data_IF_573107031644
#
_entry.id   IF_573107031644
#
_cell.length_a   1.000
_cell.length_b   1.000
_cell.length_c   1.000
_cell.angle_alpha   90.00
_cell.angle_beta   90.00
_cell.angle_gamma   90.00
#
_symmetry.space_group_name_H-M   'P 1'
#
loop_
_entity.id
_entity.type
_entity.pdbx_description
1 polymer ?
#
# COMPACT_ATOMS: atom_id res chain seq x y z
N UNK A 1 -14.10 -9.07 -0.93
CA UNK A 1 -14.25 -9.41 0.17
C UNK A 1 -15.90 -8.59 0.76
N UNK A 2 -16.74 -9.74 1.37
CA UNK A 2 -17.35 -8.87 1.76
C UNK A 2 -17.75 -8.51 3.12
N UNK A 3 -16.19 -7.70 3.82
CA UNK A 3 -16.68 -7.95 5.51
C UNK A 3 -17.50 -7.03 5.81
N UNK A 4 -18.01 -6.12 5.23
CA UNK A 4 -19.52 -5.39 5.32
C UNK A 4 -20.05 -6.22 5.90
N UNK A 5 -20.55 -6.92 5.90
CA UNK A 5 -21.77 -8.36 6.13
C UNK A 5 -21.37 -8.15 7.54
N UNK A 6 -20.22 -8.05 8.35
CA UNK A 6 -20.32 -8.93 9.31
C UNK A 6 -19.43 -7.35 10.37
N UNK A 7 -18.87 -6.31 9.63
CA UNK A 7 -17.89 -4.90 9.99
C UNK A 7 -18.44 -4.08 9.44
N UNK A 8 -19.66 -3.21 9.26
CA UNK A 8 -20.00 -2.09 8.84
C UNK A 8 -19.95 -0.81 9.11
N UNK A 9 -18.88 -1.11 9.84
CA UNK A 9 -18.67 0.93 10.29
C UNK A 9 -17.23 0.64 10.01
N UNK A 10 -16.67 1.94 9.41
CA UNK A 10 -15.29 1.80 8.66
C UNK A 10 -14.56 3.54 9.22
N UNK A 11 -14.06 3.30 10.43
CA UNK A 11 -12.84 4.59 10.74
C UNK A 11 -12.26 5.22 9.37
N UNK A 12 -12.09 6.03 8.86
CA UNK A 12 -10.95 6.19 7.44
C UNK A 12 -9.57 6.77 8.68
N UNK A 13 -8.73 5.95 9.16
CA UNK A 13 -7.88 6.34 10.42
C UNK A 13 -6.34 6.34 9.57
N UNK A 14 -7.07 5.85 7.99
CA UNK A 14 -5.57 6.12 7.06
C UNK A 14 -4.10 5.27 7.26
N UNK A 15 -4.41 4.47 8.54
CA UNK A 15 -2.77 3.85 9.44
C UNK A 15 -2.08 3.31 8.79
N UNK A 16 -2.11 2.52 7.09
CA UNK A 16 -1.34 2.32 6.66
C UNK A 16 -2.13 2.42 4.80
N UNK A 17 -0.25 2.40 4.35
CA UNK A 17 0.09 2.52 3.24
C UNK A 17 0.68 1.42 2.58
N UNK A 18 -0.25 0.40 1.67
CA UNK A 18 0.26 -0.91 1.34
C UNK A 18 0.99 -0.63 -0.33
N UNK A 19 1.89 -1.01 0.04
CA UNK A 19 3.10 -1.20 -1.30
C UNK A 19 2.81 -2.95 -2.01
N UNK A 20 2.52 -2.97 -3.31
CA UNK A 20 2.70 -4.11 -4.18
C UNK A 20 3.72 -4.29 -4.98
N UNK A 21 4.72 -4.79 -4.33
CA UNK A 21 5.71 -5.07 -5.75
C UNK A 21 5.31 -5.88 -6.46
N UNK A 22 5.66 -5.85 -7.90
CA UNK A 22 5.57 -6.99 -8.88
C UNK A 22 7.29 -7.60 -8.42
N UNK A 23 7.34 -8.47 -8.16
CA UNK A 23 8.80 -9.12 -7.67
C UNK A 23 8.56 -10.25 -9.10
N UNK A 24 9.74 -10.88 -9.87
CA UNK A 24 10.25 -11.81 -10.53
C UNK A 24 11.44 -12.47 -9.79
N UNK A 25 11.38 -14.04 -10.38
CA UNK A 25 12.49 -14.80 -9.82
C UNK A 25 13.41 -15.10 -10.74
N UNK A 26 14.77 -14.27 -9.44
CA UNK A 26 16.02 -13.75 -10.25
C UNK A 26 17.01 -15.32 -10.89
N UNK A 27 16.42 -16.25 -10.53
CA UNK A 27 17.25 -17.24 -11.45
C UNK A 27 16.38 -17.33 -12.79
N UNK A 28 15.47 -17.84 -12.67
CA UNK A 28 14.55 -17.34 -14.22
C UNK A 28 15.39 -16.02 -15.16
N UNK A 29 14.93 -15.06 -14.33
CA UNK A 29 15.45 -13.64 -15.20
C UNK A 29 17.09 -13.90 -15.77
N UNK A 30 18.13 -14.23 -14.83
CA UNK A 30 18.78 -14.27 -15.77
C UNK A 30 19.10 -15.33 -16.51
N UNK A 31 18.33 -16.52 -17.03
CA UNK A 31 18.35 -17.14 -17.97
C UNK A 31 17.42 -16.57 -19.46
N UNK A 32 16.86 -15.47 -19.11
CA UNK A 32 16.41 -14.85 -20.22
C UNK A 32 17.83 -14.42 -20.99
N UNK A 33 17.40 -14.06 -22.59
CA UNK A 33 18.36 -13.04 -23.11
C UNK A 33 18.18 -11.57 -22.60
N UNK A 34 19.38 -10.83 -23.21
CA UNK A 34 19.27 -9.36 -23.46
C UNK A 34 17.67 -8.51 -23.39
N UNK A 35 17.24 -9.41 -24.50
CA UNK A 35 16.04 -8.87 -24.87
C UNK A 35 14.81 -8.76 -24.21
N UNK A 36 14.70 -10.27 -24.10
CA UNK A 36 14.00 -10.32 -23.10
C UNK A 36 13.64 -10.06 -21.49
N UNK A 37 14.75 -10.19 -21.10
CA UNK A 37 15.09 -8.90 -19.70
C UNK A 37 14.50 -7.66 -19.50
N UNK A 38 15.06 -7.05 -20.96
CA UNK A 38 14.42 -5.86 -21.58
C UNK A 38 13.00 -5.29 -21.13
N UNK A 39 12.65 -6.82 -22.21
CA UNK A 39 10.80 -6.09 -22.42
C UNK A 39 10.03 -6.89 -20.78
N UNK A 40 10.76 -7.47 -19.57
CA UNK A 40 10.27 -7.78 -18.57
C UNK A 40 10.78 -6.42 -17.79
N UNK A 41 11.70 -5.61 -17.68
CA UNK A 41 11.89 -4.53 -17.14
C UNK A 41 10.73 -3.60 -17.35
N UNK A 42 10.41 -3.75 -18.66
CA UNK A 42 9.54 -2.34 -19.63
C UNK A 42 8.38 -2.82 -19.02
N UNK A 43 7.44 -3.74 -19.07
CA UNK A 43 6.50 -4.17 -18.93
C UNK A 43 6.21 -4.14 -17.45
N UNK A 44 7.22 -4.23 -16.54
CA UNK A 44 6.97 -4.42 -15.18
C UNK A 44 7.10 -2.75 -15.01
N UNK A 45 7.55 -2.06 -15.47
CA UNK A 45 7.23 -0.93 -15.00
C UNK A 45 6.02 0.00 -15.54
N UNK A 46 5.69 -0.45 -16.61
CA UNK A 46 4.35 -0.18 -17.57
C UNK A 46 3.02 -0.95 -16.28
N UNK A 47 3.15 -2.24 -15.94
CA UNK A 47 2.28 -2.79 -15.23
C UNK A 47 1.92 -2.44 -14.17
N UNK A 48 3.25 -2.25 -13.36
CA UNK A 48 3.39 -1.23 -11.89
C UNK A 48 2.17 -0.09 -11.67
N UNK A 49 3.02 0.61 -12.90
CA UNK A 49 1.70 1.90 -13.01
C UNK A 49 0.29 1.59 -13.04
N UNK A 50 -0.32 1.39 -13.85
CA UNK A 50 -1.44 0.76 -14.57
C UNK A 50 -2.10 0.31 -12.98
N UNK A 51 -1.10 -1.03 -12.15
CA UNK A 51 -1.68 -1.63 -11.20
C UNK A 51 -2.08 -0.33 -10.61
N UNK A 52 -0.73 0.61 -9.94
CA UNK A 52 -1.27 1.76 -9.07
C UNK A 52 -2.33 2.75 -9.05
N UNK A 53 -2.68 3.09 -10.49
CA UNK A 53 -3.52 4.03 -10.93
C UNK A 53 -4.54 3.25 -10.70
N UNK A 54 -4.70 2.02 -11.26
CA UNK A 54 -6.14 1.08 -11.41
C UNK A 54 -6.94 1.36 -9.42
N UNK A 55 -5.74 0.59 -8.91
CA UNK A 55 -5.84 0.33 -7.16
C UNK A 55 -6.46 1.38 -6.33
N UNK A 56 -5.90 2.59 -6.92
CA UNK A 56 -6.40 3.77 -6.29
C UNK A 56 -7.44 4.42 -6.52
N UNK A 57 -7.49 4.07 -7.67
CA UNK A 57 -9.20 4.72 -7.82
C UNK A 57 -10.25 3.85 -7.69
N UNK A 58 -10.08 2.50 -7.66
CA UNK A 58 -10.85 1.21 -7.41
C UNK A 58 -11.07 1.07 -5.64
N UNK A 59 -10.47 1.45 -5.01
CA UNK A 59 -10.43 1.43 -3.50
C UNK A 59 -11.46 3.00 -3.57
N UNK A 60 -11.43 4.06 -3.59
CA UNK A 60 -12.24 4.82 -3.50
C UNK A 60 -13.74 4.97 -3.91
N UNK A 61 -13.61 4.35 -4.81
CA UNK A 61 -14.95 4.03 -5.82
C UNK A 61 -16.05 3.11 -5.33
N UNK A 62 -15.43 2.31 -4.85
CA UNK A 62 -15.90 1.00 -4.21
C UNK A 62 -16.52 1.34 -2.47
N UNK A 63 -15.63 2.20 -1.89
CA UNK A 63 -16.15 2.14 -1.04
C UNK A 63 -17.25 3.31 -0.39
N UNK A 64 -16.92 3.99 -1.45
CA UNK A 64 -18.46 5.36 -1.62
C UNK A 64 -19.19 4.64 -2.37
N UNK A 65 -19.69 3.28 -3.40
CA UNK A 65 -20.76 3.07 -3.96
C UNK A 65 -21.26 1.72 -2.79
N UNK A 66 -20.43 1.15 -2.03
CA UNK A 66 -20.64 0.43 -1.09
C UNK A 66 -21.95 1.68 -0.11
N UNK A 67 -20.99 2.46 0.63
CA UNK A 67 -21.64 3.57 1.36
C UNK A 67 -23.51 4.19 0.58
N UNK A 68 -23.28 4.49 -0.90
CA UNK A 68 -24.44 4.61 -1.53
C UNK A 68 -25.49 3.66 -1.17
N UNK A 69 -25.16 2.23 -1.33
CA UNK A 69 -26.04 1.56 -1.39
C UNK A 69 -26.10 1.15 0.06
N UNK A 70 -25.81 2.07 1.20
CA UNK A 70 -26.30 1.68 2.48
C UNK A 70 -25.48 0.23 3.17
N UNK A 71 -24.69 -0.31 2.76
CA UNK A 71 -23.76 -1.46 3.14
C UNK A 71 -22.86 -1.52 4.49
N UNK A 72 -22.35 0.35 4.05
CA UNK A 72 -21.59 0.40 5.29
C UNK A 72 -21.42 1.48 5.53
N UNK A 73 -21.39 2.53 6.73
CA UNK A 73 -20.87 3.96 6.91
C UNK A 73 -19.82 4.20 7.09
N UNK A 74 -18.79 5.09 6.58
CA UNK A 74 -17.82 5.97 6.79
C UNK A 74 -17.68 7.01 8.23
N UNK A 75 -16.87 7.18 8.76
CA UNK A 75 -16.15 7.92 9.78
C UNK A 75 -15.38 8.70 9.74
N UNK A 76 -14.82 9.69 9.66
CA UNK A 76 -14.29 10.52 9.74
C UNK A 76 -12.78 10.34 11.04
N UNK A 77 -11.73 10.27 10.52
CA UNK A 77 -11.24 10.12 12.09
C UNK A 77 -10.12 11.47 12.02
N UNK A 78 -10.50 11.79 13.75
CA UNK A 78 -10.13 13.03 13.80
C UNK A 78 -8.42 13.12 14.44
N UNK A 79 -8.26 11.89 15.23
CA UNK A 79 -6.96 11.11 15.99
C UNK A 79 -5.71 11.19 14.99
N UNK A 80 -5.55 11.27 13.83
CA UNK A 80 -4.54 11.04 13.25
C UNK A 80 -3.44 11.19 13.93
N UNK A 81 -3.36 12.37 14.12
CA UNK A 81 -1.64 12.92 15.04
C UNK A 81 -1.42 12.29 16.01
N UNK A 82 -2.24 11.64 16.90
CA UNK A 82 -2.35 10.96 18.37
C UNK A 82 -1.41 9.40 17.54
N UNK A 83 -2.47 8.74 16.72
CA UNK A 83 -2.15 7.84 15.53
C UNK A 83 -0.67 7.50 15.59
N UNK A 84 0.01 8.78 14.94
CA UNK A 84 1.76 8.66 14.34
C UNK A 84 2.25 9.00 15.04
N UNK A 85 2.04 9.83 17.19
CA UNK A 85 2.96 10.11 17.85
C UNK A 85 3.08 8.10 18.76
N UNK A 86 1.73 7.45 18.27
CA UNK A 86 1.90 6.21 19.19
C UNK A 86 2.57 5.38 18.24
N UNK A 87 2.35 5.21 16.63
CA UNK A 87 2.85 4.41 16.21
C UNK A 87 4.85 4.45 16.11
N UNK A 88 4.98 5.66 16.51
CA UNK A 88 6.73 6.77 15.98
C UNK A 88 7.27 5.24 17.11
N UNK A 89 7.33 5.13 18.14
CA UNK A 89 8.58 4.19 18.65
C UNK A 89 8.18 2.58 17.98
N UNK A 90 7.09 2.30 18.04
CA UNK A 90 7.11 0.78 16.88
C UNK A 90 7.62 0.81 15.93
N UNK A 91 7.78 1.80 14.87
CA UNK A 91 8.35 2.30 13.40
C UNK A 91 10.10 2.00 13.75
N UNK A 92 10.25 3.08 15.14
CA UNK A 92 11.74 2.82 15.26
C UNK A 92 12.14 2.05 15.40
N UNK A 93 11.81 1.29 16.85
CA UNK A 93 11.93 -0.07 17.48
C UNK A 93 12.09 -1.21 15.75
N UNK A 94 11.08 -1.47 15.70
CA UNK A 94 10.87 -2.13 13.82
C UNK A 94 12.33 -2.11 12.87
N UNK A 95 12.75 -0.67 12.87
CA UNK A 95 13.57 -0.38 11.72
C UNK A 95 14.84 -0.77 12.13
N UNK A 96 15.25 -0.46 13.44
CA UNK A 96 16.29 -1.07 14.04
C UNK A 96 16.90 -2.23 14.31
N UNK A 97 15.78 -3.19 14.39
CA UNK A 97 15.34 -4.40 14.74
C UNK A 97 15.77 -5.33 13.22
N UNK A 98 15.77 -4.61 12.11
CA UNK A 98 15.51 -4.94 10.48
C UNK A 98 17.35 -4.41 10.13
N UNK A 99 17.65 -3.55 10.95
CA UNK A 99 19.33 -2.60 10.39
C UNK A 99 18.56 -1.90 9.12
N UNK A 100 17.24 -1.09 9.35
CA UNK A 100 16.63 -0.22 8.19
C UNK A 100 16.41 1.12 8.93
N UNK A 101 17.09 1.78 9.90
CA UNK A 101 16.75 3.38 10.49
C UNK A 101 16.85 4.15 9.03
N UNK A 102 18.31 3.80 8.66
CA UNK A 102 18.40 4.86 7.59
C UNK A 102 17.32 4.67 6.54
N UNK A 103 16.48 3.83 5.99
CA UNK A 103 15.22 3.65 5.28
C UNK A 103 14.26 4.44 6.18
N UNK A 104 13.84 4.40 6.78
CA UNK A 104 12.93 4.85 7.43
C UNK A 104 13.04 6.42 7.66
N UNK A 105 13.90 7.02 8.01
CA UNK A 105 14.69 8.51 8.04
C UNK A 105 14.56 8.99 6.76
N UNK A 106 14.54 8.32 5.53
CA UNK A 106 14.59 8.99 4.16
C UNK A 106 12.96 8.67 3.91
N UNK A 107 12.39 7.86 4.25
CA UNK A 107 10.82 7.63 4.28
C UNK A 107 10.43 8.81 4.70
N UNK A 108 10.77 9.03 6.04
CA UNK A 108 10.00 10.35 6.73
C UNK A 108 10.19 11.53 6.58
N UNK A 109 11.70 11.80 5.44
CA UNK A 109 11.76 13.03 5.15
C UNK A 109 11.30 13.29 3.51
N UNK A 110 10.70 12.28 2.97
CA UNK A 110 9.94 12.57 1.57
C UNK A 110 8.29 13.09 2.10
N UNK A 111 8.14 14.55 1.61
CA UNK A 111 6.99 15.40 1.90
C UNK A 111 6.23 14.66 0.47
#
# INVERSE_FOLDING_TARGET
>A
MKFYEVGPEIALTKHAITVRPIAFSNATFERLTPEEQDCVLQAGKAGGKLGRDVESGQDSEKLKAMEEAGLLKTHEFTERDMLLELAAPVKAAYAEELGATDVLQSIEAVE
#
